data_IF_347828222216
#
_entry.id   IF_347828222216
#
_cell.length_a   1.000
_cell.length_b   1.000
_cell.length_c   1.000
_cell.angle_alpha   90.00
_cell.angle_beta   90.00
_cell.angle_gamma   90.00
#
_symmetry.space_group_name_H-M   'P 1'
#
loop_
_entity.id
_entity.type
_entity.pdbx_description
1 polymer ?
#
# COMPACT_ATOMS: atom_id res chain seq x y z
N UNK A 1 -24.80 11.17 40.08
CA UNK A 1 -26.14 12.41 40.09
C UNK A 1 -25.89 13.21 40.93
N UNK A 2 -25.83 14.98 40.24
CA UNK A 2 -25.33 15.88 41.13
C UNK A 2 -24.92 16.69 39.82
N UNK A 3 -26.30 17.80 39.59
CA UNK A 3 -26.11 19.61 38.74
C UNK A 3 -25.59 20.74 39.90
N UNK A 4 -24.45 21.39 39.71
CA UNK A 4 -24.48 22.55 39.59
C UNK A 4 -24.26 23.40 38.93
N UNK A 5 -24.96 24.37 38.39
CA UNK A 5 -24.56 25.26 37.02
C UNK A 5 -23.50 26.53 37.36
N UNK A 6 -23.34 26.94 36.62
CA UNK A 6 -22.24 28.30 36.68
C UNK A 6 -22.76 28.58 35.17
N UNK A 7 -23.89 29.47 35.06
CA UNK A 7 -23.89 30.59 34.07
C UNK A 7 -23.74 30.19 32.51
N UNK A 8 -24.79 30.93 32.09
CA UNK A 8 -24.92 31.34 30.26
C UNK A 8 -23.74 32.58 29.79
N UNK A 9 -23.27 32.50 28.90
CA UNK A 9 -22.41 33.04 28.29
C UNK A 9 -21.37 33.15 27.83
N UNK A 10 -20.33 32.69 27.16
CA UNK A 10 -19.05 32.15 26.63
C UNK A 10 -18.16 31.26 27.51
N UNK A 11 -18.74 30.02 26.66
CA UNK A 11 -17.65 29.11 26.69
C UNK A 11 -16.14 30.12 25.99
N UNK A 12 -14.68 29.91 27.05
CA UNK A 12 -13.84 30.61 26.77
C UNK A 12 -13.70 30.29 25.42
N UNK A 13 -12.86 30.74 24.34
CA UNK A 13 -12.91 30.78 22.98
C UNK A 13 -11.21 29.23 23.25
N UNK A 14 -11.46 28.49 22.97
CA UNK A 14 -10.25 27.39 22.57
C UNK A 14 -9.31 28.14 22.30
N UNK A 15 -7.88 28.26 23.41
CA UNK A 15 -7.05 28.68 22.80
C UNK A 15 -6.53 27.88 21.74
N UNK A 16 -5.81 29.00 20.30
CA UNK A 16 -5.13 28.77 19.50
C UNK A 16 -4.26 27.56 19.29
N UNK A 17 -3.75 27.35 20.77
CA UNK A 17 -2.37 26.59 20.59
C UNK A 17 -2.76 24.97 20.46
N UNK A 18 -4.10 24.70 20.94
CA UNK A 18 -4.27 23.75 20.56
C UNK A 18 -4.98 22.66 18.90
N UNK A 19 -5.56 24.27 18.65
CA UNK A 19 -6.00 23.48 17.33
C UNK A 19 -4.60 23.52 16.40
N UNK A 20 -3.51 23.65 16.45
CA UNK A 20 -2.27 23.53 16.05
C UNK A 20 -1.71 22.38 15.53
N UNK A 21 -2.08 21.60 16.64
CA UNK A 21 -1.88 20.35 17.03
C UNK A 21 -2.63 19.11 15.93
N UNK A 22 -3.95 19.46 15.89
CA UNK A 22 -4.82 18.72 14.78
C UNK A 22 -4.43 19.11 13.92
N UNK A 23 -4.06 20.29 13.41
CA UNK A 23 -3.80 20.41 11.72
C UNK A 23 -2.39 19.74 10.95
N UNK A 24 -1.54 19.44 11.94
CA UNK A 24 0.15 18.90 11.35
C UNK A 24 -0.62 17.06 11.38
N UNK A 25 -1.76 16.35 11.82
CA UNK A 25 -1.68 15.16 11.89
C UNK A 25 -2.30 14.86 10.38
N UNK A 26 -2.93 16.13 9.39
CA UNK A 26 -3.51 15.70 8.27
C UNK A 26 -2.57 15.92 7.13
N UNK A 27 -1.19 16.96 7.38
CA UNK A 27 -0.32 16.52 6.52
C UNK A 27 0.44 15.02 6.11
N UNK A 28 0.30 14.89 7.64
CA UNK A 28 1.17 13.06 7.46
C UNK A 28 -0.08 12.14 7.26
N UNK A 29 -1.23 12.52 7.09
CA UNK A 29 -2.77 11.59 6.92
C UNK A 29 -2.97 11.29 5.57
N UNK A 30 -1.98 12.00 4.06
CA UNK A 30 -2.29 11.28 3.15
C UNK A 30 -1.01 10.85 2.76
N UNK A 31 -0.23 9.99 3.15
CA UNK A 31 0.73 9.00 2.48
C UNK A 31 -0.83 7.81 3.12
N UNK A 32 -1.57 7.91 2.41
CA UNK A 32 -2.48 6.72 1.80
C UNK A 32 -1.60 6.28 0.64
N UNK A 33 -0.30 5.68 1.24
CA UNK A 33 0.43 4.56 0.52
C UNK A 33 -0.42 3.71 0.10
N UNK A 34 -1.08 3.82 -1.19
CA UNK A 34 -1.55 3.14 -1.99
C UNK A 34 -0.48 2.13 -2.59
N UNK A 35 -0.93 1.24 -2.16
CA UNK A 35 0.15 -0.45 -2.43
C UNK A 35 1.18 0.01 -3.63
N UNK A 36 2.19 0.57 -2.78
CA UNK A 36 2.96 1.89 -3.59
C UNK A 36 3.67 0.67 -4.52
N UNK A 37 3.24 -0.72 -5.19
CA UNK A 37 3.43 -1.94 -5.37
C UNK A 37 2.58 -2.24 -7.25
N UNK A 38 3.31 -1.21 -8.29
CA UNK A 38 2.66 -1.24 -9.29
C UNK A 38 4.13 -1.48 -10.09
N UNK A 39 3.95 -2.87 -10.76
CA UNK A 39 4.31 -3.78 -11.08
C UNK A 39 5.08 -3.24 -12.60
N UNK A 40 5.95 -3.25 -12.74
CA UNK A 40 6.84 -2.58 -13.96
C UNK A 40 7.78 -3.15 -15.22
N UNK A 41 7.47 -3.50 -15.96
CA UNK A 41 8.03 -4.57 -16.78
C UNK A 41 9.54 -4.11 -16.53
N UNK A 42 10.49 -5.46 -16.31
CA UNK A 42 11.89 -4.92 -16.35
C UNK A 42 12.20 -5.25 -14.39
N UNK A 43 10.90 -5.40 -14.06
CA UNK A 43 11.45 -5.51 -12.04
C UNK A 43 11.51 -6.49 -11.73
N UNK A 44 12.28 -7.18 -10.60
CA UNK A 44 12.48 -8.63 -10.23
C UNK A 44 11.44 -8.41 -9.05
N UNK A 45 10.45 -9.50 -9.12
CA UNK A 45 9.94 -10.08 -8.26
C UNK A 45 9.73 -11.49 -8.07
N UNK A 46 9.26 -11.79 -6.52
CA UNK A 46 9.52 -12.96 -5.93
C UNK A 46 8.04 -13.61 -6.06
N UNK A 47 7.52 -14.65 -6.48
CA UNK A 47 6.54 -15.51 -6.44
C UNK A 47 6.12 -16.40 -5.20
N UNK A 48 5.02 -15.69 -4.74
CA UNK A 48 4.67 -15.98 -2.80
C UNK A 48 3.61 -17.05 -2.89
N UNK A 49 2.86 -17.88 -3.96
CA UNK A 49 1.96 -18.28 -4.31
C UNK A 49 1.81 -19.31 -5.58
N UNK A 50 1.46 -20.34 -5.57
CA UNK A 50 1.29 -21.48 -6.23
C UNK A 50 2.47 -22.61 -6.49
N UNK A 51 2.58 -23.10 -7.90
CA UNK A 51 3.51 -24.11 -7.91
C UNK A 51 4.92 -23.71 -7.77
N UNK A 52 5.20 -22.43 -8.30
CA UNK A 52 6.36 -21.70 -8.67
C UNK A 52 6.94 -20.68 -7.29
N UNK A 53 6.02 -20.40 -6.25
CA UNK A 53 6.07 -20.15 -4.67
C UNK A 53 8.38 -20.26 -4.80
N UNK A 54 8.47 -18.91 -3.88
CA UNK A 54 9.65 -19.25 -3.62
C UNK A 54 10.91 -18.54 -4.84
N UNK A 55 10.55 -19.11 -5.83
CA UNK A 55 11.06 -18.53 -7.13
C UNK A 55 11.21 -16.90 -7.40
N UNK A 56 12.04 -16.40 -7.56
CA UNK A 56 12.50 -14.66 -8.58
C UNK A 56 12.18 -14.96 -9.91
N UNK A 57 11.65 -13.97 -10.23
CA UNK A 57 11.43 -14.00 -11.60
C UNK A 57 11.65 -12.63 -12.13
N UNK A 58 11.73 -12.25 -13.71
CA UNK A 58 11.48 -10.40 -13.79
C UNK A 58 10.04 -10.28 -14.84
N UNK A 59 9.43 -9.45 -13.85
CA UNK A 59 8.85 -8.87 -14.54
C UNK A 59 8.28 -8.87 -16.25
N UNK A 60 7.89 -9.02 -17.14
CA UNK A 60 8.29 -9.25 -18.57
C UNK A 60 6.75 -8.40 -19.34
N UNK A 61 5.68 -8.33 -18.77
CA UNK A 61 4.61 -7.69 -19.13
C UNK A 61 3.16 -7.48 -18.20
N UNK A 62 2.96 -6.71 -17.83
CA UNK A 62 1.83 -6.03 -17.10
C UNK A 62 0.74 -5.89 -17.69
N UNK A 63 -0.57 -6.93 -17.01
CA UNK A 63 -1.98 -6.38 -18.00
C UNK A 63 -2.90 -5.94 -16.79
N UNK A 64 -3.02 -4.98 -16.60
CA UNK A 64 -3.85 -4.32 -15.06
C UNK A 64 -5.15 -4.04 -15.67
N UNK A 65 -5.62 -4.70 -17.05
CA UNK A 65 -7.05 -4.35 -17.29
C UNK A 65 -7.36 -6.31 -17.01
N UNK A 66 -6.67 -7.03 -17.46
CA UNK A 66 -7.18 -8.45 -16.64
C UNK A 66 -6.76 -8.80 -15.23
N UNK A 67 -5.73 -7.93 -14.32
CA UNK A 67 -5.49 -7.94 -13.44
C UNK A 67 -4.15 -9.12 -13.42
N UNK A 68 -3.63 -9.62 -14.70
CA UNK A 68 -2.29 -10.72 -14.74
C UNK A 68 -1.07 -9.51 -14.99
N UNK A 69 0.25 -10.54 -14.38
CA UNK A 69 1.18 -10.20 -15.22
C UNK A 69 2.08 -11.92 -15.22
N UNK A 70 2.90 -10.98 -16.58
CA UNK A 70 3.59 -12.18 -16.97
C UNK A 70 4.93 -12.17 -16.60
N UNK A 71 5.43 -12.91 -16.14
CA UNK A 71 6.95 -13.13 -15.07
C UNK A 71 7.49 -14.46 -15.95
N UNK A 72 8.61 -13.91 -16.15
CA UNK A 72 9.97 -15.09 -16.60
C UNK A 72 10.42 -15.78 -15.41
N UNK A 73 10.09 -16.27 -14.55
CA UNK A 73 10.61 -17.40 -13.76
C UNK A 73 12.23 -18.26 -14.12
N UNK A 74 13.67 -17.63 -13.02
CA UNK A 74 14.06 -18.33 -13.35
C UNK A 74 14.53 -19.85 -13.18
N UNK A 75 14.00 -21.31 -13.20
CA UNK A 75 14.26 -22.21 -12.69
C UNK A 75 15.23 -23.63 -13.51
N UNK A 76 16.19 -24.33 -12.97
CA UNK A 76 17.27 -24.80 -13.23
C UNK A 76 18.20 -24.51 -14.71
N UNK A 77 18.03 -22.95 -14.34
CA UNK A 77 18.89 -22.17 -15.44
C UNK A 77 18.06 -22.00 -16.58
N UNK A 78 16.43 -22.77 -16.80
CA UNK A 78 16.26 -21.24 -17.87
C UNK A 78 14.63 -20.95 -17.74
N UNK A 79 15.01 -19.91 -18.37
CA UNK A 79 14.24 -18.69 -18.17
C UNK A 79 12.52 -19.18 -18.98
N UNK A 80 11.78 -19.40 -18.44
CA UNK A 80 10.02 -20.10 -18.35
C UNK A 80 9.08 -18.84 -18.03
N UNK A 81 8.18 -18.05 -18.93
CA UNK A 81 7.38 -17.57 -18.82
C UNK A 81 6.15 -17.81 -17.77
N UNK A 82 5.67 -17.37 -17.32
CA UNK A 82 4.28 -17.95 -16.21
C UNK A 82 3.29 -16.60 -16.17
N UNK A 83 2.33 -16.96 -16.77
CA UNK A 83 1.54 -15.68 -16.40
C UNK A 83 0.56 -15.88 -14.79
N UNK A 84 1.14 -14.64 -13.88
CA UNK A 84 0.49 -14.70 -12.45
C UNK A 84 -0.29 -13.79 -12.35
N UNK A 85 -0.84 -13.69 -11.19
CA UNK A 85 -2.05 -12.87 -10.32
C UNK A 85 -1.15 -11.61 -9.73
N UNK A 86 -1.47 -10.17 -9.44
CA UNK A 86 -0.60 -9.39 -9.11
C UNK A 86 -0.50 -9.64 -7.18
N UNK A 87 -1.36 -10.57 -6.56
CA UNK A 87 -1.30 -11.73 -4.96
C UNK A 87 -0.88 -12.37 -4.67
N UNK A 88 -0.31 -13.38 -6.50
CA UNK A 88 0.49 -14.25 -6.05
C UNK A 88 2.08 -13.86 -6.18
N UNK A 89 2.93 -12.36 -6.91
CA UNK A 89 3.94 -12.22 -6.30
C UNK A 89 4.23 -10.80 -5.54
N UNK A 90 4.86 -10.79 -4.92
CA UNK A 90 5.92 -9.87 -4.37
C UNK A 90 7.03 -8.79 -4.69
N UNK A 91 7.32 -7.91 -4.36
CA UNK A 91 8.26 -7.01 -5.27
C UNK A 91 9.50 -7.28 -4.54
N UNK A 92 10.66 -7.95 -4.78
CA UNK A 92 11.65 -8.38 -4.46
C UNK A 92 12.69 -7.20 -3.34
#
# INVERSE_FOLDING_TARGET
>A
MGFIGGTKEKPSPLSNVEAQGIMQQLEQGSDITKPKVSFEPGEMVRVVDGPFNDFSGVVEEVNYEKSKVRVAVLIFGRSTPVELQFNQIEKG
#
